data_IF_480857905419
#
_entry.id   IF_480857905419
#
_cell.length_a   1.000
_cell.length_b   1.000
_cell.length_c   1.000
_cell.angle_alpha   90.00
_cell.angle_beta   90.00
_cell.angle_gamma   90.00
#
_symmetry.space_group_name_H-M   'P 1'
#
loop_
_entity.id
_entity.type
_entity.pdbx_description
1 polymer ?
#
# COMPACT_ATOMS: atom_id res chain seq x y z
N UNK A 1 -25.42 37.44 -21.55
CA UNK A 1 -25.42 36.17 -20.89
C UNK A 1 -23.76 35.76 -21.75
N UNK A 2 -22.67 35.93 -20.34
CA UNK A 2 -21.10 35.48 -20.73
C UNK A 2 -20.80 34.09 -20.90
N UNK A 3 -20.33 33.05 -22.02
CA UNK A 3 -20.16 31.80 -21.87
C UNK A 3 -18.85 31.11 -20.86
N UNK A 4 -19.29 30.35 -19.64
CA UNK A 4 -17.93 30.08 -19.14
C UNK A 4 -17.06 29.35 -19.76
N UNK A 5 -15.77 29.24 -20.16
CA UNK A 5 -15.07 28.52 -20.77
C UNK A 5 -14.88 26.90 -19.87
N UNK A 6 -14.96 25.77 -20.86
CA UNK A 6 -14.85 24.59 -20.12
C UNK A 6 -13.78 23.77 -19.20
N UNK A 7 -14.15 23.66 -18.03
CA UNK A 7 -13.38 23.26 -16.73
C UNK A 7 -12.12 22.49 -17.24
N UNK A 8 -11.51 22.71 -17.09
CA UNK A 8 -9.87 22.29 -17.21
C UNK A 8 -9.78 21.43 -16.24
N UNK A 9 -8.86 20.21 -16.13
CA UNK A 9 -8.99 19.72 -15.87
C UNK A 9 -8.06 19.88 -13.99
N UNK A 10 -8.27 19.60 -12.63
CA UNK A 10 -7.39 19.62 -11.86
C UNK A 10 -5.89 19.11 -12.02
N UNK A 11 -5.40 20.38 -12.25
CA UNK A 11 -4.11 20.58 -12.08
C UNK A 11 -3.45 19.30 -11.38
N UNK A 12 -2.32 18.62 -11.76
CA UNK A 12 -1.75 17.90 -10.94
C UNK A 12 -0.98 18.21 -9.57
N UNK A 13 -1.42 17.49 -8.47
CA UNK A 13 -1.44 17.81 -6.91
C UNK A 13 0.44 18.38 -6.94
N UNK A 14 0.68 19.57 -6.72
CA UNK A 14 1.80 20.46 -6.83
C UNK A 14 2.19 20.83 -5.43
N UNK A 15 2.01 20.40 -4.66
CA UNK A 15 2.47 20.04 -3.19
C UNK A 15 3.45 19.72 -2.93
N UNK A 16 4.54 20.36 -2.30
CA UNK A 16 5.81 19.96 -2.01
C UNK A 16 5.73 18.64 -0.52
N UNK A 17 6.43 17.69 -1.02
CA UNK A 17 5.94 16.87 0.25
C UNK A 17 6.98 17.16 2.13
N UNK A 18 7.01 18.29 2.16
CA UNK A 18 8.02 18.56 3.19
C UNK A 18 7.79 19.38 4.02
N UNK A 19 6.60 19.10 4.85
CA UNK A 19 6.07 19.41 6.31
C UNK A 19 5.46 17.68 6.66
N UNK A 20 6.58 16.98 7.08
CA UNK A 20 6.46 16.22 7.93
C UNK A 20 6.33 15.88 9.21
N UNK A 21 6.74 17.43 10.11
CA UNK A 21 6.91 17.59 11.49
C UNK A 21 4.88 17.73 11.88
N UNK A 22 4.38 18.52 11.09
CA UNK A 22 3.17 18.67 10.97
C UNK A 22 1.67 17.65 10.78
N UNK A 23 2.35 16.76 10.28
CA UNK A 23 1.67 15.09 9.52
C UNK A 23 1.52 14.36 11.23
N UNK A 24 0.17 14.39 11.27
CA UNK A 24 -0.84 13.48 12.52
C UNK A 24 -1.07 12.18 11.76
N UNK A 25 -0.15 11.56 12.37
CA UNK A 25 -0.28 10.36 11.81
C UNK A 25 -1.75 9.36 12.47
N UNK A 26 -2.54 9.37 11.61
CA UNK A 26 -3.72 8.84 11.45
C UNK A 26 -3.93 7.26 12.20
N UNK A 27 -3.43 6.49 12.47
CA UNK A 27 -3.62 5.19 12.70
C UNK A 27 -5.31 4.80 12.22
N UNK A 28 -4.75 3.78 10.78
CA UNK A 28 -5.68 2.95 10.36
C UNK A 28 -5.98 1.83 10.21
N UNK A 29 -7.05 1.00 10.51
CA UNK A 29 -6.83 -0.82 10.25
C UNK A 29 -6.34 -0.77 8.99
N UNK A 30 -5.95 -2.31 9.28
CA UNK A 30 -5.25 -2.82 7.78
C UNK A 30 -6.81 -2.91 6.75
N UNK A 31 -6.68 -2.63 5.62
CA UNK A 31 -7.42 -2.93 4.59
C UNK A 31 -7.89 -4.14 4.36
N UNK A 32 -6.93 -5.13 4.71
CA UNK A 32 -7.37 -6.43 4.07
C UNK A 32 -8.12 -7.17 4.84
N UNK A 33 -7.58 -7.08 6.23
CA UNK A 33 -7.64 -8.07 7.49
C UNK A 33 -8.61 -7.08 8.90
N UNK A 34 -8.83 -5.59 8.64
CA UNK A 34 -9.24 -4.85 9.82
C UNK A 34 -8.71 -4.82 10.24
N UNK A 35 -7.38 -5.54 11.34
CA UNK A 35 -6.55 -5.00 12.04
C UNK A 35 -5.96 -3.70 12.31
N UNK A 36 -6.33 -3.28 13.95
CA UNK A 36 -6.04 -2.10 14.31
C UNK A 36 -4.93 -1.91 14.68
N UNK A 37 -4.02 -1.43 14.14
CA UNK A 37 -1.96 -1.42 14.42
C UNK A 37 -1.61 -0.67 13.66
N UNK A 38 -0.17 -0.56 13.83
CA UNK A 38 0.63 -0.50 12.71
C UNK A 38 1.28 -0.95 11.52
N UNK A 39 0.91 -0.70 10.54
CA UNK A 39 1.08 -1.54 8.83
C UNK A 39 2.44 -1.15 8.69
N UNK A 40 3.35 -2.32 8.77
CA UNK A 40 4.30 -2.41 8.27
C UNK A 40 4.75 -3.73 7.60
N UNK A 41 5.73 -3.36 6.33
CA UNK A 41 6.23 -4.34 5.28
C UNK A 41 7.46 -4.97 5.46
N UNK A 42 7.77 -6.58 6.21
CA UNK A 42 9.00 -6.27 6.32
C UNK A 42 9.66 -7.12 5.34
N UNK A 43 10.64 -7.51 5.42
CA UNK A 43 11.59 -8.53 4.42
C UNK A 43 11.61 -10.02 5.17
N UNK A 44 11.41 -11.05 4.94
CA UNK A 44 11.20 -12.24 6.07
C UNK A 44 12.02 -12.94 4.47
N UNK A 45 13.55 -13.31 4.84
CA UNK A 45 14.45 -14.04 3.76
C UNK A 45 13.93 -13.64 2.22
N UNK A 46 13.88 -12.75 1.69
CA UNK A 46 13.22 -12.26 0.43
C UNK A 46 11.93 -12.34 -0.05
N UNK A 47 11.18 -12.60 0.74
CA UNK A 47 9.86 -12.24 1.10
C UNK A 47 9.25 -11.17 1.68
N UNK A 48 8.32 -10.36 1.06
CA UNK A 48 7.51 -9.71 1.58
C UNK A 48 6.40 -9.51 2.21
N UNK A 49 5.97 -9.68 3.38
CA UNK A 49 5.34 -10.17 4.67
C UNK A 49 4.30 -8.86 5.18
N UNK A 50 3.36 -8.96 5.17
CA UNK A 50 2.76 -7.53 5.89
C UNK A 50 2.92 -8.14 7.46
N UNK A 51 3.22 -7.20 8.02
CA UNK A 51 2.79 -7.56 9.62
C UNK A 51 1.81 -6.31 10.06
N UNK A 52 1.27 -6.56 11.53
CA UNK A 52 0.32 -5.79 12.55
C UNK A 52 1.26 -5.51 13.92
N UNK A 53 1.86 -4.49 13.61
CA UNK A 53 2.86 -4.22 15.27
C UNK A 53 3.70 -5.39 14.85
N UNK A 54 3.42 -6.74 15.64
CA UNK A 54 4.22 -8.08 15.62
C UNK A 54 4.18 -9.56 15.50
N UNK A 55 2.50 -9.10 14.45
CA UNK A 55 2.13 -10.30 14.11
C UNK A 55 1.82 -10.04 12.71
N UNK A 56 2.24 -11.44 11.84
CA UNK A 56 1.81 -11.83 10.20
C UNK A 56 0.51 -11.27 10.09
N UNK A 57 0.00 -10.68 9.07
CA UNK A 57 -1.26 -10.57 8.61
C UNK A 57 -2.15 -11.80 7.83
N UNK A 58 -3.08 -12.30 8.79
CA UNK A 58 -3.01 -14.28 8.40
C UNK A 58 -3.86 -14.33 6.78
N UNK A 59 -4.70 -12.79 5.89
CA UNK A 59 -5.07 -12.84 4.89
C UNK A 59 -4.18 -12.45 3.57
N UNK A 60 -3.00 -11.29 3.86
CA UNK A 60 -2.30 -10.68 2.98
C UNK A 60 -1.53 -11.65 2.06
N UNK A 61 -1.50 -11.52 0.73
CA UNK A 61 -0.47 -12.68 -0.09
C UNK A 61 0.91 -11.94 0.18
N UNK A 62 1.60 -13.26 0.83
CA UNK A 62 3.10 -12.53 0.27
C UNK A 62 3.48 -12.76 -0.62
N UNK A 63 4.63 -11.51 -0.80
CA UNK A 63 4.68 -11.38 -2.37
C UNK A 63 7.03 -11.38 -2.39
N UNK A 64 7.08 -11.84 -3.52
CA UNK A 64 8.80 -11.83 -3.57
C UNK A 64 9.22 -10.35 -3.55
N UNK A 65 9.89 -10.32 -2.77
CA UNK A 65 10.80 -8.50 -2.42
C UNK A 65 11.20 -7.74 -3.23
N UNK A 66 12.13 -8.37 -4.30
CA UNK A 66 12.81 -8.12 -4.97
C UNK A 66 12.12 -8.02 -6.51
N UNK A 67 11.16 -8.78 -6.99
CA UNK A 67 10.20 -8.59 -8.20
C UNK A 67 8.59 -7.62 -7.79
N UNK A 68 8.55 -7.67 -6.49
CA UNK A 68 6.91 -7.34 -6.10
C UNK A 68 5.95 -8.39 -6.38
N UNK A 69 5.93 -9.72 -7.10
CA UNK A 69 5.09 -10.64 -8.13
C UNK A 69 4.37 -11.48 -6.34
N UNK A 70 3.06 -11.37 -6.24
CA UNK A 70 2.72 -12.58 -5.28
C UNK A 70 3.17 -13.79 -5.26
N UNK A 71 3.24 -14.54 -4.31
CA UNK A 71 3.91 -15.41 -4.44
C UNK A 71 2.90 -16.77 -4.37
N UNK A 72 1.32 -16.64 -4.81
CA UNK A 72 0.36 -16.82 -4.80
C UNK A 72 0.58 -17.37 -6.39
N UNK A 73 1.13 -16.02 -7.40
CA UNK A 73 0.84 -16.28 -8.83
C UNK A 73 2.31 -17.21 -9.20
N UNK A 74 3.34 -17.62 -8.14
CA UNK A 74 4.30 -18.66 -8.32
C UNK A 74 3.34 -20.17 -7.99
N UNK A 75 3.03 -20.52 -7.71
CA UNK A 75 1.93 -21.57 -7.34
C UNK A 75 1.01 -22.05 -8.03
N UNK A 76 1.07 -21.31 -9.33
CA UNK A 76 0.14 -21.43 -10.57
C UNK A 76 0.66 -21.86 -11.52
N UNK A 77 2.37 -21.83 -11.45
CA UNK A 77 3.07 -22.00 -12.71
C UNK A 77 3.95 -23.53 -12.33
N UNK A 78 3.51 -24.02 -11.73
CA UNK A 78 3.95 -25.52 -11.12
C UNK A 78 2.65 -26.42 -11.80
N UNK A 79 1.85 -26.42 -12.86
CA UNK A 79 1.34 -27.81 -12.98
C UNK A 79 1.81 -27.51 -14.76
N UNK A 80 2.51 -28.77 -14.83
CA UNK A 80 2.80 -29.37 -16.00
C UNK A 80 2.57 -30.85 -16.12
#
# INVERSE_FOLDING_TARGET
>A
MPVMPVGSHPTRLTAPLSRREDAVVIPSPCWACGASGGIDWINVNGIGVLVHGRECCPVVVPFDWETGKPLAALAGAVAA
#
